data_IF_425736803523
#
_entry.id   IF_425736803523
#
_cell.length_a   1.000
_cell.length_b   1.000
_cell.length_c   1.000
_cell.angle_alpha   90.00
_cell.angle_beta   90.00
_cell.angle_gamma   90.00
#
_symmetry.space_group_name_H-M   'P 1'
#
loop_
_entity.id
_entity.type
_entity.pdbx_description
1 polymer ?
#
# COMPACT_ATOMS: atom_id res chain seq x y z
N UNK A 1 21.93 -6.84 10.42
CA UNK A 1 21.24 -5.99 9.15
C UNK A 1 21.03 -5.87 8.07
N UNK A 2 19.69 -5.53 7.84
CA UNK A 2 18.47 -6.19 6.60
C UNK A 2 18.34 -5.03 5.67
N UNK A 3 19.21 -5.35 4.55
CA UNK A 3 19.79 -4.05 3.59
C UNK A 3 18.50 -3.94 2.62
N UNK A 4 18.63 -2.69 2.46
CA UNK A 4 17.33 -1.92 2.18
C UNK A 4 17.79 -1.92 0.80
N UNK A 5 17.96 -2.80 0.20
CA UNK A 5 18.08 -3.30 -1.75
C UNK A 5 16.69 -3.63 -2.03
N UNK A 6 16.77 -2.70 -3.26
CA UNK A 6 15.28 -2.13 -3.98
C UNK A 6 14.79 -4.02 -4.37
N UNK A 7 15.60 -4.71 -4.32
CA UNK A 7 15.14 -6.05 -4.55
C UNK A 7 14.04 -6.78 -3.46
N UNK A 8 14.12 -6.35 -2.31
CA UNK A 8 13.04 -6.32 -1.30
C UNK A 8 11.85 -5.67 -1.52
N UNK A 9 11.54 -4.56 -1.93
CA UNK A 9 10.57 -3.77 -2.54
C UNK A 9 10.05 -3.84 -3.65
N UNK A 10 10.90 -4.75 -4.74
CA UNK A 10 10.28 -4.75 -6.54
C UNK A 10 9.95 -6.38 -6.53
N UNK A 11 9.96 -7.09 -6.60
CA UNK A 11 9.67 -8.66 -5.97
C UNK A 11 8.43 -8.67 -4.87
N UNK A 12 7.40 -7.66 -5.17
CA UNK A 12 6.16 -8.26 -4.32
C UNK A 12 4.86 -8.16 -5.42
N UNK A 13 5.29 -8.27 -7.04
CA UNK A 13 3.96 -8.19 -7.84
C UNK A 13 3.67 -9.84 -8.34
N UNK A 14 4.48 -10.27 -7.88
CA UNK A 14 4.13 -12.11 -8.77
C UNK A 14 4.07 -13.08 -8.15
N UNK A 15 4.30 -13.03 -6.73
CA UNK A 15 4.27 -13.82 -6.14
C UNK A 15 3.27 -14.19 -5.33
N UNK A 16 2.64 -15.95 -5.65
CA UNK A 16 1.22 -16.47 -5.64
C UNK A 16 1.13 -16.60 -4.04
N UNK A 17 2.52 -16.46 -2.94
CA UNK A 17 2.12 -16.73 -1.93
C UNK A 17 2.25 -16.00 -0.88
N UNK A 18 2.00 -14.47 -1.45
CA UNK A 18 2.29 -13.14 -0.70
C UNK A 18 0.62 -12.26 -1.04
N UNK A 19 0.43 -12.04 -0.03
CA UNK A 19 -0.69 -10.72 -0.18
C UNK A 19 -0.43 -9.24 0.28
N UNK A 20 -0.43 -8.22 -0.42
CA UNK A 20 -0.06 -7.01 0.18
C UNK A 20 -1.51 -6.16 0.57
N UNK A 21 -1.49 -5.75 2.14
CA UNK A 21 -2.64 -5.34 2.44
C UNK A 21 -2.41 -3.83 2.77
N UNK A 22 -2.98 -2.91 2.10
CA UNK A 22 -2.83 -1.35 2.02
C UNK A 22 -4.32 -0.59 3.12
N UNK A 23 -3.69 -0.75 4.65
CA UNK A 23 -4.89 -0.57 5.72
C UNK A 23 -4.96 1.03 5.70
N UNK A 24 -4.38 1.95 4.51
CA UNK A 24 -5.07 3.43 4.59
C UNK A 24 -6.32 3.73 4.11
N UNK A 25 -6.85 4.56 4.35
CA UNK A 25 -8.39 5.22 3.51
C UNK A 25 -7.87 5.42 1.73
N UNK A 26 -9.26 4.85 1.41
CA UNK A 26 -9.17 5.01 0.00
C UNK A 26 -8.84 5.84 -0.86
N UNK A 27 -9.08 7.64 -0.63
CA UNK A 27 -8.35 8.22 -0.99
C UNK A 27 -6.91 8.08 -0.99
N UNK A 28 -6.24 7.69 0.15
CA UNK A 28 -4.53 7.49 0.12
C UNK A 28 -4.29 6.63 -0.94
N UNK A 29 -5.24 5.39 -0.84
CA UNK A 29 -4.54 4.23 -1.86
C UNK A 29 -4.80 4.86 -3.41
N UNK A 30 -6.08 5.46 -3.75
CA UNK A 30 -6.06 5.78 -4.99
C UNK A 30 -4.88 7.02 -5.31
N UNK A 31 -4.58 7.68 -4.96
CA UNK A 31 -4.28 8.43 -5.16
C UNK A 31 -2.58 8.01 -5.42
N UNK A 32 -2.05 6.89 -4.80
CA UNK A 32 -0.64 6.58 -4.95
C UNK A 32 -1.04 4.95 -4.09
N UNK A 33 0.05 4.13 -4.03
CA UNK A 33 -0.15 2.69 -3.30
C UNK A 33 1.28 1.77 -3.74
N UNK A 34 1.58 0.54 -3.35
CA UNK A 34 2.48 -0.32 -3.64
C UNK A 34 2.01 -0.84 -4.79
N UNK A 35 2.61 -1.33 -5.66
CA UNK A 35 1.59 -2.04 -6.96
C UNK A 35 1.23 -3.78 -6.15
N UNK A 36 0.43 -3.84 -6.78
CA UNK A 36 -0.25 -5.66 -6.58
C UNK A 36 -0.34 -5.51 -5.05
N UNK A 37 -0.75 -4.36 -3.94
CA UNK A 37 -1.87 -4.31 -3.26
C UNK A 37 -2.84 -3.91 -3.45
N UNK A 38 -3.76 -4.78 -2.49
CA UNK A 38 -5.62 -4.11 -2.05
C UNK A 38 -5.60 -3.77 -1.17
N UNK A 39 -6.37 -2.71 -1.26
CA UNK A 39 -7.17 -1.76 0.02
C UNK A 39 -8.20 -2.31 0.55
N UNK A 40 -7.85 -2.21 2.19
CA UNK A 40 -8.66 -2.73 2.71
C UNK A 40 -8.54 -1.60 4.25
N UNK A 41 -9.10 -0.98 4.38
CA UNK A 41 -8.73 0.62 5.63
C UNK A 41 -9.72 -0.31 6.43
N UNK A 42 -8.51 0.29 7.59
CA UNK A 42 -9.05 0.24 8.88
C UNK A 42 -9.66 1.49 9.78
N UNK A 43 -9.85 2.54 8.74
CA UNK A 43 -10.81 3.88 8.67
C UNK A 43 -10.97 4.37 7.36
N UNK A 44 -11.99 4.86 7.09
CA UNK A 44 -12.11 4.86 5.90
C UNK A 44 -11.98 6.56 5.59
N UNK A 45 -12.27 7.16 4.38
CA UNK A 45 -11.80 8.88 4.58
C UNK A 45 -13.00 9.44 5.26
N UNK A 46 -13.56 9.75 6.01
CA UNK A 46 -14.35 10.37 6.96
C UNK A 46 -14.02 9.66 8.16
N UNK A 47 -14.14 8.67 8.71
CA UNK A 47 -13.23 7.98 9.70
C UNK A 47 -11.28 8.65 10.04
N UNK A 48 -11.33 8.45 9.19
CA UNK A 48 -10.14 9.08 8.97
C UNK A 48 -9.65 10.82 9.03
N UNK A 49 -10.56 10.96 8.37
CA UNK A 49 -10.39 12.90 8.77
C UNK A 49 -11.03 12.85 9.85
N UNK A 50 -11.93 12.81 10.36
CA UNK A 50 -12.81 12.83 11.69
C UNK A 50 -11.68 12.52 12.91
N UNK A 51 -11.05 11.02 12.88
CA UNK A 51 -10.18 10.90 13.63
C UNK A 51 -8.83 11.84 13.95
N UNK A 52 -8.46 12.10 12.50
CA UNK A 52 -7.56 12.97 12.82
C UNK A 52 -7.27 14.37 13.02
N UNK A 53 -8.70 14.70 13.31
CA UNK A 53 -8.99 16.13 13.36
C UNK A 53 -8.93 16.54 14.96
N UNK A 54 -9.30 15.24 15.85
CA UNK A 54 -9.58 14.64 17.14
C UNK A 54 -8.27 14.95 17.74
N UNK A 55 -7.51 14.01 17.03
CA UNK A 55 -5.84 13.85 17.01
C UNK A 55 -5.35 14.98 17.13
N UNK A 56 -4.58 15.56 16.32
CA UNK A 56 -4.43 17.05 16.66
C UNK A 56 -4.72 18.18 17.87
N UNK A 57 -6.10 17.98 18.29
CA UNK A 57 -6.31 18.78 19.64
C UNK A 57 -6.55 17.81 21.18
N UNK A 58 -6.45 16.24 20.66
CA UNK A 58 -6.36 15.58 22.19
C UNK A 58 -6.11 14.16 21.59
N UNK A 59 -5.04 13.53 21.46
CA UNK A 59 -4.11 12.41 20.71
C UNK A 59 -5.24 11.33 21.67
N UNK A 60 -5.29 11.32 22.60
CA UNK A 60 -6.01 10.46 23.55
C UNK A 60 -7.39 10.18 23.42
N UNK A 61 -8.21 11.10 23.15
CA UNK A 61 -9.55 11.01 22.51
C UNK A 61 -9.63 10.33 21.65
N UNK A 62 -8.74 10.89 20.33
CA UNK A 62 -8.94 10.23 19.25
C UNK A 62 -8.31 8.45 19.40
N UNK A 63 -7.56 8.55 19.78
CA UNK A 63 -7.08 7.03 20.06
C UNK A 63 -8.33 5.87 20.56
N UNK A 64 -9.11 6.53 21.22
CA UNK A 64 -10.45 5.99 22.11
C UNK A 64 -11.31 5.77 20.94
N UNK A 65 -11.84 6.88 19.74
CA UNK A 65 -12.75 6.68 18.97
C UNK A 65 -11.81 5.57 17.81
N UNK A 66 -10.59 5.91 17.49
CA UNK A 66 -10.09 5.06 16.47
C UNK A 66 -10.01 4.20 16.45
N UNK A 67 -9.61 3.78 18.11
CA UNK A 67 -9.46 1.82 18.70
C UNK A 67 -11.02 1.56 18.53
N UNK A 68 -12.54 1.80 18.20
CA UNK A 68 -13.93 1.77 18.50
C UNK A 68 -13.65 1.58 16.89
N UNK A 69 -13.69 2.53 16.28
CA UNK A 69 -14.53 2.53 14.60
C UNK A 69 -13.32 1.48 13.91
N UNK A 70 -11.91 1.37 14.03
CA UNK A 70 -10.79 0.03 13.85
C UNK A 70 -11.28 -1.27 14.34
N UNK A 71 -11.83 -1.54 15.47
CA UNK A 71 -12.02 -2.44 16.16
C UNK A 71 -13.86 -2.85 15.31
N UNK A 72 -14.51 -2.26 14.90
CA UNK A 72 -15.73 -2.43 14.28
C UNK A 72 -15.21 -2.74 12.16
N UNK A 73 -14.15 -2.12 11.64
CA UNK A 73 -14.01 -2.15 10.48
C UNK A 73 -13.14 -3.34 10.21
N UNK A 74 -12.22 -3.73 11.22
CA UNK A 74 -11.38 -5.14 11.29
C UNK A 74 -12.20 -6.28 11.39
N UNK A 75 -13.87 -6.68 11.88
CA UNK A 75 -14.93 -7.79 11.45
C UNK A 75 -14.67 -7.95 9.87
N UNK A 76 -15.20 -6.30 9.44
CA UNK A 76 -15.06 -6.17 7.98
C UNK A 76 -14.41 -6.75 7.42
N UNK A 77 -13.45 -6.93 7.50
CA UNK A 77 -11.88 -6.97 6.81
C UNK A 77 -11.48 -8.52 6.95
N UNK A 78 -11.77 -9.01 8.13
CA UNK A 78 -11.27 -10.29 8.10
C UNK A 78 -12.85 -10.92 6.95
N UNK A 79 -13.89 -10.61 7.21
CA UNK A 79 -14.63 -11.17 5.84
C UNK A 79 -14.15 -10.89 4.91
N UNK A 80 -13.69 -9.71 4.32
CA UNK A 80 -13.47 -9.61 2.95
C UNK A 80 -11.65 -10.96 2.69
N UNK A 81 -11.09 -11.03 3.99
CA UNK A 81 -10.08 -11.69 3.50
C UNK A 81 -10.50 -13.53 3.51
N UNK A 82 -11.52 -13.71 3.94
CA UNK A 82 -12.05 -15.17 4.04
C UNK A 82 -12.50 -15.48 2.38
N UNK A 83 -12.94 -14.49 1.78
CA UNK A 83 -13.72 -14.00 0.75
C UNK A 83 -12.59 -14.06 -0.53
N UNK A 84 -11.37 -13.56 0.07
CA UNK A 84 -10.34 -13.42 -0.95
C UNK A 84 -9.87 -14.81 -0.64
N UNK A 85 -10.08 -15.65 0.16
CA UNK A 85 -9.22 -17.10 0.35
C UNK A 85 -9.85 -17.92 -0.80
N UNK A 86 -11.43 -17.68 -0.56
CA UNK A 86 -11.81 -18.62 -1.41
C UNK A 86 -12.24 -18.42 -2.79
N UNK A 87 -11.93 -17.09 -3.10
CA UNK A 87 -12.37 -16.78 -4.69
C UNK A 87 -11.18 -17.19 -5.16
N UNK A 88 -9.57 -16.93 -5.06
CA UNK A 88 -8.42 -17.28 -5.43
C UNK A 88 -7.75 -18.73 -4.74
N UNK A 89 -8.37 -19.76 -4.61
CA UNK A 89 -8.52 -20.99 -3.86
C UNK A 89 -7.06 -20.90 -3.21
N UNK A 90 -7.27 -19.56 -2.88
CA UNK A 90 -5.51 -19.57 -1.82
C UNK A 90 -5.44 -20.68 -0.28
N UNK A 91 -4.52 -21.25 0.05
CA UNK A 91 -4.18 -22.09 0.94
C UNK A 91 -3.81 -21.39 1.92
N UNK A 92 -5.14 -20.86 3.06
CA UNK A 92 -4.14 -19.85 4.51
C UNK A 92 -2.90 -20.13 4.97
N UNK A 93 -2.82 -21.31 5.43
CA UNK A 93 -1.25 -21.91 5.63
C UNK A 93 -0.13 -21.45 5.12
N UNK A 94 0.05 -21.50 3.51
CA UNK A 94 0.89 -20.88 2.59
C UNK A 94 0.96 -19.70 2.06
N UNK A 95 0.10 -18.82 2.60
CA UNK A 95 -0.28 -17.32 2.18
C UNK A 95 0.28 -16.28 3.29
N UNK A 96 1.52 -15.32 2.90
CA UNK A 96 1.83 -14.50 4.14
C UNK A 96 1.21 -13.27 3.38
N UNK A 97 0.26 -12.59 4.56
CA UNK A 97 -0.36 -11.32 4.45
C UNK A 97 0.85 -10.39 5.16
N UNK A 98 1.07 -8.83 4.29
CA UNK A 98 1.93 -8.11 4.72
C UNK A 98 1.32 -6.75 4.35
N UNK A 99 1.08 -5.90 5.78
CA UNK A 99 0.29 -5.19 5.99
C UNK A 99 1.00 -3.93 6.45
N UNK A 100 0.49 -2.43 5.44
CA UNK A 100 1.09 -1.61 6.00
C UNK A 100 0.18 -0.30 5.86
N UNK A 101 0.58 0.88 6.42
CA UNK A 101 -0.24 2.18 6.65
C UNK A 101 0.92 3.05 6.21
N UNK A 102 0.51 4.63 6.31
CA UNK A 102 1.97 5.64 5.99
C UNK A 102 2.84 5.45 6.44
N UNK A 103 3.03 4.97 7.45
CA UNK A 103 4.65 5.28 8.44
C UNK A 103 4.61 3.51 9.57
N UNK A 104 3.57 2.57 8.73
CA UNK A 104 4.00 1.44 9.26
C UNK A 104 3.65 1.61 11.19
N UNK A 105 2.61 2.40 11.53
CA UNK A 105 2.27 2.96 12.78
C UNK A 105 0.45 2.11 13.47
N UNK A 106 0.24 2.67 14.28
CA UNK A 106 -1.23 1.89 15.17
C UNK A 106 -2.37 1.39 13.79
N UNK A 107 -1.95 1.85 12.96
CA UNK A 107 -2.81 2.11 11.72
C UNK A 107 -2.92 0.10 11.47
N UNK A 108 -1.64 0.15 10.58
CA UNK A 108 -1.19 -1.07 10.31
C UNK A 108 -0.91 -2.18 11.46
N UNK A 109 -0.70 -2.06 12.55
CA UNK A 109 -0.88 -2.71 13.72
C UNK A 109 -1.75 -3.60 14.52
N UNK A 110 -2.86 -2.60 14.43
CA UNK A 110 -4.03 -3.26 15.10
C UNK A 110 -4.60 -4.29 14.09
N UNK A 111 -4.84 -4.14 12.88
CA UNK A 111 -5.33 -5.31 12.01
C UNK A 111 -4.38 -6.67 12.17
N UNK A 112 -2.65 -6.56 12.18
CA UNK A 112 -1.66 -7.01 12.40
C UNK A 112 -2.63 -8.21 13.25
N UNK A 113 -2.18 -7.42 14.79
CA UNK A 113 -2.49 -8.31 16.36
C UNK A 113 -3.09 -9.35 15.93
N UNK A 114 -4.44 -8.84 15.44
CA UNK A 114 -5.72 -9.80 14.95
C UNK A 114 -5.68 -11.10 14.09
N UNK A 115 -4.82 -10.46 13.26
CA UNK A 115 -4.56 -11.36 12.33
C UNK A 115 -3.45 -12.76 12.77
N UNK A 116 -2.86 -12.24 13.46
CA UNK A 116 -1.52 -12.75 14.25
C UNK A 116 -2.13 -13.86 15.27
N UNK A 117 -2.94 -13.21 16.05
CA UNK A 117 -3.74 -14.15 16.85
C UNK A 117 -4.43 -15.04 16.00
N UNK A 118 -5.13 -14.90 15.39
CA UNK A 118 -5.78 -15.88 14.36
C UNK A 118 -5.12 -16.73 14.06
N UNK A 119 -3.46 -16.90 13.52
CA UNK A 119 -2.75 -17.72 13.42
C UNK A 119 -2.22 -17.63 11.58
N UNK A 120 -2.47 -16.61 11.00
CA UNK A 120 -2.42 -16.36 9.77
C UNK A 120 -0.84 -15.50 9.91
N UNK A 121 0.31 -16.12 8.79
CA UNK A 121 1.49 -15.72 8.49
C UNK A 121 1.43 -14.56 8.10
N UNK A 122 1.36 -13.07 8.85
CA UNK A 122 1.71 -12.33 8.86
C UNK A 122 3.21 -11.42 9.47
N UNK A 123 2.94 -10.59 8.49
CA UNK A 123 3.71 -9.18 8.70
C UNK A 123 3.98 -7.53 8.51
N UNK A 124 4.30 -7.10 8.79
CA UNK A 124 4.15 -5.29 8.62
C UNK A 124 5.45 -4.77 7.60
N UNK A 125 5.23 -4.22 6.91
CA UNK A 125 6.00 -3.52 5.77
C UNK A 125 6.87 -2.41 6.77
N UNK A 126 7.84 -2.30 7.78
CA UNK A 126 8.88 -1.83 7.67
C UNK A 126 8.82 -0.36 6.87
N UNK A 127 8.27 0.16 8.50
CA UNK A 127 8.53 2.67 8.07
C UNK A 127 6.73 2.47 6.97
N UNK A 128 6.41 1.44 6.58
CA UNK A 128 5.07 1.59 5.72
C UNK A 128 5.43 2.25 4.52
N UNK A 129 4.01 2.80 4.13
CA UNK A 129 4.26 3.52 2.88
C UNK A 129 5.55 4.39 2.76
N UNK A 130 5.41 5.18 3.67
CA UNK A 130 6.52 6.46 3.43
C UNK A 130 7.67 6.13 2.81
N UNK A 131 8.16 4.65 3.26
CA UNK A 131 9.87 3.93 3.86
C UNK A 131 10.18 3.17 1.79
N UNK A 132 8.49 2.92 1.48
CA UNK A 132 8.79 2.10 0.61
C UNK A 132 8.53 3.27 -0.63
N UNK A 133 7.81 4.50 -0.51
CA UNK A 133 7.98 5.97 -1.71
C UNK A 133 9.59 6.45 -1.44
N UNK A 134 9.98 6.67 -0.27
CA UNK A 134 11.78 7.01 0.21
C UNK A 134 12.42 6.40 -0.57
N UNK A 135 12.50 4.71 -0.44
CA UNK A 135 13.57 3.86 -1.32
C UNK A 135 13.24 3.93 -3.20
N UNK A 136 11.80 4.54 -3.62
CA UNK A 136 11.90 4.62 -4.96
C UNK A 136 12.21 6.26 -5.29
N UNK A 137 12.32 7.25 -4.54
CA UNK A 137 13.15 8.64 -4.84
C UNK A 137 14.50 8.28 -4.46
N UNK A 138 14.76 7.36 -3.70
CA UNK A 138 16.41 7.60 -4.21
C UNK A 138 16.93 6.68 -5.08
N UNK A 139 16.16 5.38 -5.48
CA UNK A 139 16.48 4.91 -6.76
C UNK A 139 16.59 5.75 -8.17
N UNK A 140 15.36 6.27 -7.89
CA UNK A 140 15.69 7.46 -9.01
C UNK A 140 16.70 8.19 -9.09
N UNK A 141 17.04 8.68 -7.92
CA UNK A 141 18.16 9.89 -7.81
C UNK A 141 19.27 9.52 -8.45
N UNK A 142 19.47 8.32 -7.87
CA UNK A 142 20.49 7.87 -8.28
C UNK A 142 20.57 6.95 -10.11
N UNK A 143 19.58 6.60 -10.53
CA UNK A 143 18.96 6.15 -12.12
C UNK A 143 19.58 7.24 -13.16
N UNK A 144 20.49 6.50 -13.48
CA UNK A 144 20.88 6.51 -14.53
C UNK A 144 20.27 5.92 -16.14
N UNK A 145 19.88 6.80 -17.64
CA UNK A 145 19.83 5.37 -18.26
C UNK A 145 20.23 6.27 -19.08
N UNK A 146 21.34 6.03 -19.92
CA UNK A 146 21.44 6.39 -21.35
C UNK A 146 20.18 6.47 -22.81
N UNK A 147 18.90 5.93 -22.06
CA UNK A 147 18.00 5.59 -23.07
C UNK A 147 17.01 6.32 -22.66
N UNK A 148 16.80 7.56 -21.77
CA UNK A 148 15.78 7.74 -21.48
C UNK A 148 15.80 9.19 -22.38
N UNK A 149 14.61 9.16 -23.18
CA UNK A 149 14.15 10.34 -23.93
C UNK A 149 12.79 11.26 -23.36
N UNK A 150 13.38 12.10 -22.92
CA UNK A 150 12.44 12.98 -22.70
C UNK A 150 11.32 14.34 -23.63
N UNK A 151 10.63 13.83 -24.13
CA UNK A 151 9.20 13.88 -24.90
C UNK A 151 8.51 15.80 -24.13
N UNK A 152 9.33 17.10 -24.56
CA UNK A 152 8.80 17.71 -23.51
C UNK A 152 8.21 19.04 -24.83
N UNK A 153 6.95 20.03 -24.69
CA UNK A 153 6.44 21.06 -25.59
C UNK A 153 4.99 21.45 -24.82
N UNK A 154 4.56 22.39 -25.49
CA UNK A 154 3.12 23.13 -25.66
C UNK A 154 1.99 22.00 -25.64
N UNK A 155 0.89 22.52 -24.69
CA UNK A 155 -0.21 21.65 -25.29
C UNK A 155 -0.42 21.79 -26.93
N UNK A 156 -1.06 20.88 -27.92
CA UNK A 156 -0.96 20.54 -29.25
C UNK A 156 -0.45 20.78 -29.88
N UNK A 157 1.19 20.40 -29.43
CA UNK A 157 2.46 20.16 -30.20
C UNK A 157 2.44 18.53 -30.82
N UNK A 158 1.34 17.33 -30.92
CA UNK A 158 1.33 16.93 -31.01
C UNK A 158 2.74 15.39 -30.47
N UNK A 159 2.66 15.62 -29.13
CA UNK A 159 3.60 14.99 -28.35
C UNK A 159 2.65 13.19 -28.18
N UNK A 160 1.11 13.32 -27.88
CA UNK A 160 0.31 11.77 -27.91
C UNK A 160 0.95 11.07 -29.53
N UNK A 161 0.40 11.90 -31.07
CA UNK A 161 1.45 11.18 -31.97
C UNK A 161 2.26 10.64 -31.78
N UNK A 162 3.26 11.50 -31.72
CA UNK A 162 4.67 11.04 -31.60
C UNK A 162 4.96 9.59 -31.00
N UNK A 163 4.29 9.87 -29.81
CA UNK A 163 4.29 8.44 -28.74
C UNK A 163 3.57 7.52 -29.13
N UNK A 164 2.56 7.70 -30.22
CA UNK A 164 1.90 6.47 -30.66
C UNK A 164 3.10 5.58 -31.95
N UNK A 165 4.01 6.71 -32.48
CA UNK A 165 4.69 6.16 -33.52
C UNK A 165 6.11 5.72 -32.95
N UNK A 166 6.19 5.85 -31.62
CA UNK A 166 7.48 5.12 -30.99
C UNK A 166 7.05 3.69 -30.17
N UNK A 167 5.37 3.51 -30.19
CA UNK A 167 5.40 2.31 -29.63
C UNK A 167 5.01 1.46 -31.04
N UNK A 168 4.99 1.79 -31.83
CA UNK A 168 5.01 1.02 -33.16
C UNK A 168 6.07 0.56 -33.66
N UNK A 169 7.36 1.37 -33.25
CA UNK A 169 8.18 0.87 -34.37
C UNK A 169 9.37 0.09 -33.06
N UNK A 170 9.05 -0.33 -31.82
CA UNK A 170 9.42 -0.56 -30.56
C UNK A 170 10.29 0.30 -30.46
N UNK A 171 10.31 1.11 -30.37
CA UNK A 171 11.09 2.02 -29.34
C UNK A 171 11.31 2.10 -28.03
#
# INVERSE_FOLDING_TARGET
MVNNNLDDLVLFTENPGCVIIDVRSESEFELDHIPGSINFPVLNDDERKEVGTIYKKNPFTAKQLGARLISSNISKILQKIEDLIEEKSINPSKVEFKIYCWRGGMRSRSLFIVMEMIGYKVSLIKGGYKEYRKGIINYLSEFQSENLLVIHGLSGSGKTEILEILEKEHF
#
